data_IF_354490479973
#
_entry.id   IF_354490479973
#
_cell.length_a   1.000
_cell.length_b   1.000
_cell.length_c   1.000
_cell.angle_alpha   90.00
_cell.angle_beta   90.00
_cell.angle_gamma   90.00
#
_symmetry.space_group_name_H-M   'P 1'
#
loop_
_entity.id
_entity.type
_entity.pdbx_description
1 polymer ?
#
# COMPACT_ATOMS: atom_id res chain seq x y z
N UNK A 1 -3.29 8.25 17.54
CA UNK A 1 -2.00 8.15 16.83
C UNK A 1 -2.12 8.66 15.27
N UNK A 2 -1.31 8.75 14.68
CA UNK A 2 -0.71 9.14 13.80
C UNK A 2 -0.78 8.30 12.09
N UNK A 3 -1.32 8.43 10.94
CA UNK A 3 -1.92 8.28 9.96
C UNK A 3 -1.01 8.84 8.38
N UNK A 4 -0.82 8.05 7.78
CA UNK A 4 -0.30 8.70 6.70
C UNK A 4 -1.26 8.27 5.75
N UNK A 5 -1.92 9.31 5.27
CA UNK A 5 -3.10 8.88 4.13
C UNK A 5 -2.79 9.02 2.64
N UNK A 6 -3.65 8.33 2.08
CA UNK A 6 -3.82 8.59 0.81
C UNK A 6 -4.98 8.05 -0.13
N UNK A 7 -5.22 8.11 -1.50
CA UNK A 7 -6.49 8.22 -2.10
C UNK A 7 -6.65 6.86 -2.81
N UNK A 8 -7.65 6.42 -3.21
CA UNK A 8 -8.07 5.22 -3.91
C UNK A 8 -9.69 5.58 -4.41
N UNK A 9 -9.86 5.70 -5.47
CA UNK A 9 -10.85 5.58 -5.80
C UNK A 9 -12.00 6.49 -5.03
N UNK A 10 -11.01 7.66 -5.07
CA UNK A 10 -12.22 8.94 -4.70
C UNK A 10 -12.21 8.73 -2.85
N UNK A 11 -11.52 7.77 -2.53
CA UNK A 11 -11.83 7.35 -0.87
C UNK A 11 -10.27 7.23 -0.14
N UNK A 12 -10.26 8.34 0.41
CA UNK A 12 -9.61 8.95 1.77
C UNK A 12 -9.28 7.77 2.42
N UNK A 13 -7.82 6.91 2.55
CA UNK A 13 -7.66 5.98 3.35
C UNK A 13 -6.56 6.48 4.47
N UNK A 14 -6.36 5.40 5.67
CA UNK A 14 -4.79 5.84 6.41
C UNK A 14 -3.99 4.34 7.09
N UNK A 15 -3.10 4.75 6.86
CA UNK A 15 -2.20 3.76 7.23
C UNK A 15 -1.26 3.91 8.79
N UNK A 16 -1.49 3.26 9.82
CA UNK A 16 -0.35 3.62 10.76
C UNK A 16 0.85 4.04 10.19
N UNK A 17 1.78 5.34 10.70
CA UNK A 17 3.31 5.62 10.15
C UNK A 17 3.88 5.23 10.96
N UNK A 18 3.45 4.09 12.16
CA UNK A 18 4.58 3.13 12.60
C UNK A 18 4.79 1.84 11.12
N UNK A 19 4.14 1.54 10.78
CA UNK A 19 4.11 0.64 9.85
C UNK A 19 4.57 1.19 8.13
N UNK A 20 4.95 2.14 8.07
CA UNK A 20 5.37 2.49 6.45
C UNK A 20 6.91 2.57 7.10
N UNK A 21 7.57 1.61 6.05
CA UNK A 21 9.07 1.87 5.89
C UNK A 21 9.54 3.56 5.06
N UNK A 22 9.44 3.36 3.95
CA UNK A 22 9.48 3.97 2.76
C UNK A 22 8.11 4.42 2.16
N UNK A 23 8.24 5.50 1.13
CA UNK A 23 7.39 6.29 0.16
C UNK A 23 7.62 6.37 -1.26
N UNK A 24 7.51 5.30 -1.92
CA UNK A 24 8.30 5.26 -3.23
C UNK A 24 7.05 5.91 -4.57
N UNK A 25 7.56 6.48 -5.28
CA UNK A 25 7.28 7.01 -6.77
C UNK A 25 7.14 5.29 -7.28
N UNK A 26 6.07 5.28 -8.55
CA UNK A 26 5.46 4.08 -9.16
C UNK A 26 7.10 3.30 -9.51
N UNK A 27 6.51 2.11 -9.90
CA UNK A 27 7.99 1.41 -9.42
C UNK A 27 7.62 0.02 -10.96
N UNK A 28 8.69 0.00 -11.62
CA UNK A 28 8.36 -1.68 -12.40
C UNK A 28 8.27 -2.56 -11.75
N UNK A 29 7.09 -3.32 -11.87
CA UNK A 29 7.00 -4.75 -11.26
C UNK A 29 7.48 -5.91 -11.80
N UNK A 30 7.96 -6.98 -11.49
CA UNK A 30 8.43 -8.03 -12.65
C UNK A 30 7.13 -9.12 -11.97
N UNK A 31 6.61 -9.43 -12.93
CA UNK A 31 5.33 -10.29 -12.58
C UNK A 31 5.68 -11.75 -12.38
N UNK A 32 5.25 -12.38 -11.75
CA UNK A 32 5.82 -13.52 -10.84
C UNK A 32 4.49 -14.84 -11.20
N UNK A 33 4.44 -15.78 -12.09
CA UNK A 33 3.86 -17.00 -12.54
C UNK A 33 3.40 -17.69 -11.09
N UNK A 34 1.88 -17.54 -11.36
CA UNK A 34 1.11 -18.43 -9.87
C UNK A 34 1.25 -17.39 -8.59
N UNK A 35 1.38 -16.38 -8.78
CA UNK A 35 1.23 -15.26 -7.46
C UNK A 35 0.41 -15.29 -6.95
N UNK A 36 -0.02 -15.21 -5.67
CA UNK A 36 -1.06 -15.24 -4.82
C UNK A 36 -1.97 -14.00 -5.62
N UNK A 37 -3.58 -14.12 -4.85
CA UNK A 37 -4.53 -13.39 -5.55
C UNK A 37 -4.08 -11.47 -4.80
N UNK A 38 -3.96 -10.93 -5.58
CA UNK A 38 -4.08 -9.14 -5.84
C UNK A 38 -2.37 -8.89 -5.64
N UNK A 39 -1.41 -9.58 -5.70
CA UNK A 39 0.05 -9.48 -6.00
C UNK A 39 -0.08 -9.48 -7.24
N UNK A 40 0.90 -8.33 -7.63
CA UNK A 40 0.87 -8.23 -9.35
C UNK A 40 2.74 -8.52 -9.46
N UNK A 41 3.02 -8.52 -8.61
CA UNK A 41 4.79 -9.26 -8.55
C UNK A 41 5.66 -8.62 -7.54
N UNK A 42 6.97 -8.81 -7.61
CA UNK A 42 7.84 -8.02 -7.09
C UNK A 42 8.29 -7.12 -7.59
N UNK A 43 9.31 -6.29 -6.65
CA UNK A 43 10.41 -5.43 -7.12
C UNK A 43 11.77 -5.96 -6.04
N UNK A 44 12.59 -5.46 -6.56
CA UNK A 44 14.10 -5.32 -5.79
C UNK A 44 14.14 -3.55 -5.33
N UNK A 45 13.98 -3.77 -4.41
CA UNK A 45 14.53 -2.28 -3.34
C UNK A 45 15.01 -2.34 -2.67
N UNK A 46 16.53 -1.52 -2.76
CA UNK A 46 17.47 -1.84 -1.63
C UNK A 46 18.47 -2.65 -1.30
N UNK A 47 18.07 -4.24 -2.61
CA UNK A 47 18.40 -5.03 -2.46
C UNK A 47 17.37 -6.25 -1.64
N UNK A 48 16.14 -5.99 -1.26
CA UNK A 48 14.95 -6.74 -0.30
C UNK A 48 13.99 -7.06 -1.75
N UNK A 49 14.06 -8.13 -1.90
CA UNK A 49 12.54 -8.47 -2.64
C UNK A 49 11.48 -8.31 -2.19
N UNK A 50 10.47 -7.38 -2.87
CA UNK A 50 9.24 -6.86 -1.94
C UNK A 50 8.58 -7.24 -2.77
N UNK A 51 6.97 -7.67 -2.53
CA UNK A 51 5.59 -8.32 -3.16
C UNK A 51 5.18 -7.00 -3.45
N UNK A 52 4.67 -6.34 -4.72
CA UNK A 52 3.44 -5.85 -4.56
C UNK A 52 2.09 -5.75 -5.02
N UNK A 53 1.29 -5.05 -3.48
CA UNK A 53 -0.03 -5.37 -3.59
C UNK A 53 -0.79 -4.16 -4.31
N UNK A 54 -1.78 -4.74 -5.70
CA UNK A 54 -2.51 -3.63 -6.51
C UNK A 54 -3.70 -3.47 -5.05
N UNK A 55 -3.88 -2.26 -4.43
CA UNK A 55 -5.02 -2.00 -3.81
C UNK A 55 -6.08 -1.93 -4.33
N UNK A 56 -6.23 -1.24 -5.29
CA UNK A 56 -7.42 -0.99 -5.93
C UNK A 56 -8.08 -2.48 -6.55
N UNK A 57 -7.42 -3.74 -6.86
CA UNK A 57 -7.39 -4.92 -7.62
C UNK A 57 -8.03 -5.59 -6.15
N UNK A 58 -7.24 -5.40 -5.19
CA UNK A 58 -7.80 -5.74 -3.51
C UNK A 58 -9.28 -5.56 -2.96
N UNK A 59 -9.11 -4.36 -3.23
CA UNK A 59 -11.26 -3.65 -2.61
C UNK A 59 -11.96 -4.13 -3.81
N UNK A 60 -11.99 -3.93 -5.38
CA UNK A 60 -12.56 -4.59 -6.30
C UNK A 60 -12.89 -3.13 -7.06
N UNK A 61 -12.04 -2.07 -7.10
CA UNK A 61 -12.61 -1.23 -7.59
C UNK A 61 -11.87 -0.63 -9.01
N UNK A 62 -12.26 0.19 -9.77
CA UNK A 62 -11.73 -0.23 -10.94
C UNK A 62 -10.18 -0.05 -11.34
N UNK A 63 -9.83 -0.05 -12.38
CA UNK A 63 -7.88 0.32 -12.40
C UNK A 63 -8.07 1.86 -11.94
N UNK A 64 -6.99 2.24 -11.49
CA UNK A 64 -6.45 4.02 -10.58
C UNK A 64 -5.11 3.85 -11.34
N UNK A 65 -5.23 4.92 -11.55
CA UNK A 65 -3.49 5.82 -11.86
C UNK A 65 -2.40 5.68 -10.52
N UNK A 66 -1.59 4.68 -10.58
CA UNK A 66 -0.58 4.60 -9.75
C UNK A 66 0.13 5.40 -9.57
N UNK A 67 0.06 6.16 -8.33
CA UNK A 67 1.65 7.43 -8.37
C UNK A 67 2.42 6.94 -7.76
N UNK A 68 1.91 6.01 -6.50
CA UNK A 68 2.68 5.81 -5.75
C UNK A 68 3.07 4.77 -5.19
N UNK A 69 3.83 3.84 -4.41
CA UNK A 69 3.77 2.83 -3.35
C UNK A 69 4.35 3.25 -2.02
N UNK A 70 3.46 3.00 -1.19
CA UNK A 70 3.74 2.57 0.09
C UNK A 70 4.04 1.37 0.50
N UNK A 71 5.73 1.01 0.90
CA UNK A 71 6.40 -0.13 1.32
C UNK A 71 5.86 -0.01 2.65
N UNK A 72 5.26 -1.22 3.41
CA UNK A 72 4.79 -1.22 4.73
C UNK A 72 5.59 -2.59 5.22
N UNK A 73 5.44 -2.30 6.48
CA UNK A 73 6.12 -3.45 7.17
C UNK A 73 4.90 -4.19 8.53
N UNK A 74 4.95 -5.45 7.95
CA UNK A 74 3.39 -5.87 8.54
C UNK A 74 4.06 -7.16 9.18
N UNK A 75 4.13 -7.68 10.57
CA UNK A 75 4.66 -8.96 11.01
C UNK A 75 5.76 -9.15 10.67
N UNK A 76 7.28 -8.10 10.39
CA UNK A 76 8.15 -8.54 10.16
C UNK A 76 8.28 -8.59 8.65
N UNK A 77 7.34 -8.83 7.47
CA UNK A 77 7.43 -8.71 6.22
C UNK A 77 7.17 -7.59 5.61
N UNK A 78 7.61 -7.01 4.58
CA UNK A 78 7.42 -6.27 3.76
C UNK A 78 6.76 -6.17 2.56
N UNK A 79 5.50 -5.37 2.21
CA UNK A 79 4.66 -5.76 1.41
C UNK A 79 4.64 -4.01 0.75
N UNK A 80 4.87 -4.08 -0.59
CA UNK A 80 4.46 -2.75 -1.19
C UNK A 80 3.10 -2.52 -1.81
N UNK A 81 2.44 -1.11 -1.25
CA UNK A 81 1.04 -1.39 -1.34
C UNK A 81 0.73 0.07 -2.60
N UNK A 82 0.27 0.05 -3.86
CA UNK A 82 -0.02 0.52 -4.71
C UNK A 82 -1.05 1.31 -4.63
N UNK A 83 -0.84 2.76 -4.57
CA UNK A 83 -1.97 3.52 -4.10
C UNK A 83 -2.08 4.85 -5.19
N UNK A 84 -3.21 5.40 -5.79
CA UNK A 84 -3.40 6.55 -6.72
C UNK A 84 -2.15 7.88 -5.96
N UNK A 85 -2.52 8.29 -4.88
CA UNK A 85 -1.66 9.22 -4.65
C UNK A 85 -0.86 9.08 -2.77
N UNK A 86 -0.23 9.14 -2.08
CA UNK A 86 0.24 9.96 -1.22
C UNK A 86 -0.33 11.24 -0.56
N UNK A 87 -1.18 11.27 0.45
CA UNK A 87 -1.38 12.43 0.81
C UNK A 87 -1.00 13.06 2.03
N UNK A 88 -1.35 13.56 3.72
CA UNK A 88 -0.55 13.97 4.04
C UNK A 88 -0.95 13.47 5.67
N UNK A 89 -0.28 13.21 6.41
CA UNK A 89 -0.12 13.00 7.55
C UNK A 89 -0.86 13.70 8.59
N UNK A 90 -2.13 12.43 9.43
CA UNK A 90 -3.11 12.75 10.46
C UNK A 90 -3.01 12.71 11.55
N UNK A 91 -3.25 13.38 12.80
CA UNK A 91 -3.52 12.72 13.84
C UNK A 91 -4.87 12.50 14.63
N UNK A 92 -5.06 10.95 14.62
CA UNK A 92 -6.47 10.38 14.81
C UNK A 92 -6.72 10.06 16.33
N UNK A 93 -7.71 10.07 16.36
CA UNK A 93 -8.29 9.20 18.06
C UNK A 93 -8.38 7.96 17.29
N UNK A 94 -8.02 6.79 18.30
CA UNK A 94 -8.21 5.28 17.79
C UNK A 94 -9.62 4.93 17.61
N UNK A 95 -10.37 5.53 18.49
CA UNK A 95 -12.01 5.01 18.32
C UNK A 95 -12.55 5.71 16.97
N UNK A 96 -11.72 6.69 16.48
CA UNK A 96 -12.20 6.84 14.93
C UNK A 96 -11.86 6.22 13.68
N UNK A 97 -11.19 5.21 14.33
CA UNK A 97 -10.48 4.24 12.91
C UNK A 97 -10.86 3.14 12.55
N UNK A 98 -11.64 2.81 11.54
CA UNK A 98 -12.01 1.87 11.00
C UNK A 98 -10.90 0.86 10.71
N UNK A 99 -10.83 -0.24 10.83
CA UNK A 99 -9.91 -1.00 10.66
C UNK A 99 -10.19 -2.10 8.76
N UNK A 100 -9.02 -1.41 8.15
CA UNK A 100 -8.89 -2.43 6.77
C UNK A 100 -8.82 -3.62 7.00
N UNK A 101 -9.92 -4.78 5.90
CA UNK A 101 -9.23 -5.33 5.71
C UNK A 101 -8.56 -6.41 5.66
N UNK A 102 -7.79 -7.56 6.25
CA UNK A 102 -6.41 -8.20 6.47
C UNK A 102 -6.31 -8.46 4.89
N UNK A 103 -5.03 -8.29 4.21
CA UNK A 103 -4.47 -8.39 2.95
C UNK A 103 -3.83 -9.51 2.99
#
# INVERSE_FOLDING_TARGET
MQLLTFMLNNVRFGIPVDDVESIETRMSVVGVPNAPAHIEGIVNLHGDIVPICNLADYFGYPKQDIKNVIVASMNGMKIGLEVESVREIIDVNEKQVIPMPTI
#
